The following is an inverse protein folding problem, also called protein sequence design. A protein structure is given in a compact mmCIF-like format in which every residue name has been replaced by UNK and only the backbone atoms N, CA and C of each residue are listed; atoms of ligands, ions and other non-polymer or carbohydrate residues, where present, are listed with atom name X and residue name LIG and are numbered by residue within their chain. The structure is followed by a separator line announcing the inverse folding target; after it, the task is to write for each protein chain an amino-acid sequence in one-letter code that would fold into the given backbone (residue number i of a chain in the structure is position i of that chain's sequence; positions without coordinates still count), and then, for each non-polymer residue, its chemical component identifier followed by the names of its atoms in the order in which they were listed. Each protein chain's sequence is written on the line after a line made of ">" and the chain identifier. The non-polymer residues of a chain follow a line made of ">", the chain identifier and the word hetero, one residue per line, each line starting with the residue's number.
data_IF_351095338452
#
_entry.id   IF_351095338452
#
_cell.length_a   1.000
_cell.length_b   1.000
_cell.length_c   1.000
_cell.angle_alpha   90.00
_cell.angle_beta   90.00
_cell.angle_gamma   90.00
#
_symmetry.space_group_name_H-M   'P 1'
#
loop_
_entity.id
_entity.type
_entity.pdbx_description
1 polymer ?
#
# COMPACT_ATOMS: atom_id res chain seq x y z
N UNK A 1 4.51 -20.06 -30.42
CA UNK A 1 3.43 -20.31 -29.21
C UNK A 1 3.63 -19.84 -27.52
N UNK A 2 2.21 -19.49 -27.14
CA UNK A 2 2.29 -18.12 -25.66
C UNK A 2 3.17 -19.62 -24.93
N UNK A 3 3.63 -18.63 -24.06
CA UNK A 3 4.42 -19.39 -22.90
C UNK A 3 3.46 -19.44 -21.92
N UNK A 4 3.35 -20.12 -20.93
CA UNK A 4 2.55 -20.84 -20.04
C UNK A 4 3.04 -20.57 -18.48
N UNK A 5 4.20 -20.36 -18.45
CA UNK A 5 4.79 -20.06 -16.71
C UNK A 5 4.99 -18.07 -16.74
N UNK A 6 4.23 -17.30 -17.67
CA UNK A 6 3.87 -15.73 -17.04
C UNK A 6 3.69 -15.83 -15.80
N UNK A 7 3.74 -14.56 -15.29
CA UNK A 7 2.61 -14.03 -14.29
C UNK A 7 0.80 -13.71 -14.39
N UNK A 8 0.43 -14.30 -13.78
CA UNK A 8 -1.06 -13.08 -13.70
C UNK A 8 -1.16 -11.73 -13.13
N UNK A 9 -1.78 -11.07 -13.67
CA UNK A 9 -1.72 -9.58 -12.87
C UNK A 9 -2.04 -9.62 -11.54
N UNK A 10 -2.51 -10.47 -10.89
CA UNK A 10 -2.52 -10.32 -9.54
C UNK A 10 -0.67 -10.52 -8.99
N UNK A 11 -0.29 -11.71 -9.54
CA UNK A 11 1.24 -12.01 -9.24
C UNK A 11 2.05 -10.64 -9.68
N UNK A 12 1.34 -9.89 -10.44
CA UNK A 12 2.53 -8.71 -11.15
C UNK A 12 2.40 -7.83 -10.11
N UNK A 13 1.02 -6.69 -10.07
CA UNK A 13 0.80 -6.42 -9.52
C UNK A 13 1.26 -5.91 -7.58
N UNK A 14 1.21 -6.81 -7.17
CA UNK A 14 1.22 -7.89 -5.75
C UNK A 14 2.54 -7.62 -5.62
N UNK A 15 3.49 -8.50 -6.76
CA UNK A 15 5.01 -8.41 -6.64
C UNK A 15 5.63 -6.54 -6.62
N UNK A 16 5.15 -5.82 -7.54
CA UNK A 16 5.41 -4.59 -7.61
C UNK A 16 5.02 -4.21 -6.13
N UNK A 17 4.15 -4.33 -5.73
CA UNK A 17 3.88 -3.44 -4.15
C UNK A 17 4.79 -4.24 -3.68
N UNK A 18 5.72 -5.36 -3.41
CA UNK A 18 6.12 -6.13 -2.46
C UNK A 18 7.74 -5.56 -2.73
N UNK A 19 7.72 -5.23 -4.19
CA UNK A 19 8.98 -4.54 -4.45
C UNK A 19 9.64 -3.08 -4.23
N UNK A 20 7.81 -2.44 -4.36
CA UNK A 20 7.97 -0.86 -3.61
C UNK A 20 8.55 -1.27 -2.49
N UNK A 21 7.96 -2.19 -1.41
CA UNK A 21 8.15 -1.71 -0.39
C UNK A 21 9.89 -1.70 0.04
N UNK A 22 10.39 -2.56 -0.70
CA UNK A 22 12.10 -2.49 -0.45
C UNK A 22 12.41 -0.95 -0.53
N UNK A 23 11.90 -0.67 -1.10
CA UNK A 23 12.65 1.35 -0.97
C UNK A 23 12.25 2.41 0.69
N UNK A 24 11.16 1.60 1.34
CA UNK A 24 11.25 1.97 3.05
C UNK A 24 12.31 1.57 3.78
N UNK A 25 12.91 2.87 4.38
CA UNK A 25 13.95 3.12 4.93
C UNK A 25 13.44 2.89 6.59
N UNK A 26 12.29 2.06 6.84
CA UNK A 26 11.31 1.58 8.08
C UNK A 26 12.31 0.63 8.27
N UNK A 27 12.97 0.40 9.64
CA UNK A 27 13.71 -0.83 10.07
C UNK A 27 12.74 -1.72 10.35
N UNK A 28 11.19 -1.46 10.92
CA UNK A 28 10.29 -2.00 11.58
C UNK A 28 9.31 -3.04 10.64
N UNK A 29 8.75 -2.17 9.43
CA UNK A 29 7.53 -2.20 9.12
C UNK A 29 7.68 -1.37 7.56
N UNK A 30 8.00 -2.50 6.88
CA UNK A 30 8.01 -1.82 4.75
C UNK A 30 6.85 -2.32 4.18
N UNK A 31 5.70 -1.82 4.11
CA UNK A 31 4.79 -1.48 3.29
C UNK A 31 5.18 -0.89 1.87
N UNK A 32 4.14 -1.65 0.88
CA UNK A 32 4.15 -0.97 -0.53
C UNK A 32 2.82 -1.12 -1.06
N UNK A 33 2.40 -0.06 -2.33
CA UNK A 33 1.58 0.04 -2.29
C UNK A 33 1.91 0.42 -4.16
N UNK A 34 0.68 -0.14 -5.10
CA UNK A 34 0.43 -0.28 -6.64
C UNK A 34 -0.87 -0.32 -6.82
N UNK A 35 -1.30 1.41 -7.37
CA UNK A 35 -2.69 1.45 -7.84
C UNK A 35 -2.70 1.21 -9.63
N UNK A 36 -4.04 0.66 -9.82
CA UNK A 36 -3.69 -0.04 -11.17
C UNK A 36 -5.27 0.42 -11.99
N UNK A 37 -5.49 0.89 -12.73
CA UNK A 37 -6.53 1.35 -13.36
C UNK A 37 -7.36 -0.37 -13.46
N UNK A 38 -8.79 0.15 -14.64
CA UNK A 38 -9.13 -1.27 -14.81
C UNK A 38 -8.80 -1.38 -16.77
N UNK A 39 -8.07 -0.96 -17.13
CA UNK A 39 -6.91 -1.32 -18.17
C UNK A 39 -5.86 -2.25 -17.60
N UNK A 40 -5.62 -2.20 -16.28
CA UNK A 40 -4.54 -2.96 -16.40
C UNK A 40 -3.16 -1.88 -15.88
N UNK A 41 -3.13 -0.88 -16.14
CA UNK A 41 -1.88 0.07 -16.37
C UNK A 41 -1.93 0.68 -14.38
N UNK A 42 -0.22 0.58 -14.28
CA UNK A 42 0.03 0.88 -13.01
C UNK A 42 0.11 2.53 -13.20
N UNK A 43 -1.06 2.97 -12.49
CA UNK A 43 -1.22 4.55 -12.51
C UNK A 43 -0.18 5.01 -11.46
N UNK A 44 0.24 4.55 -10.58
CA UNK A 44 1.42 4.97 -9.34
C UNK A 44 1.46 3.87 -8.43
N UNK A 45 2.51 4.21 -7.73
CA UNK A 45 3.55 3.37 -7.04
C UNK A 45 3.90 4.04 -5.30
N UNK A 46 3.61 3.51 -4.01
CA UNK A 46 3.95 4.15 -3.21
C UNK A 46 4.59 2.79 -2.24
N UNK A 47 5.61 3.58 -1.68
CA UNK A 47 6.11 2.65 -0.25
C UNK A 47 6.26 4.04 1.59
N UNK A 48 5.81 3.37 2.56
CA UNK A 48 5.55 4.24 3.26
C UNK A 48 7.66 4.47 3.41
N UNK A 49 7.37 6.03 4.16
CA UNK A 49 8.22 6.96 4.41
C UNK A 49 8.29 8.24 4.86
N UNK A 50 9.52 9.06 5.04
CA UNK A 50 9.14 10.19 5.64
C UNK A 50 8.65 11.32 4.44
N UNK A 51 7.97 12.60 4.80
CA UNK A 51 6.99 13.18 3.29
C UNK A 51 8.59 13.91 2.51
N UNK A 52 8.21 14.42 2.28
CA UNK A 52 8.99 14.87 0.88
C UNK A 52 9.77 16.08 0.77
N UNK A 53 10.81 15.64 1.09
CA UNK A 53 11.74 17.05 1.52
C UNK A 53 12.36 16.88 3.15
N UNK A 54 11.71 16.37 3.73
CA UNK A 54 12.36 15.35 5.17
C UNK A 54 13.36 14.92 4.80
N UNK A 55 14.61 15.28 5.48
CA UNK A 55 16.14 14.33 5.72
C UNK A 55 15.87 12.97 6.49
N UNK A 56 15.74 12.27 5.76
CA UNK A 56 15.35 10.67 6.78
C UNK A 56 16.34 10.46 7.59
N UNK A 57 17.74 10.94 7.68
CA UNK A 57 18.77 10.81 8.51
C UNK A 57 18.29 11.52 9.79
N UNK A 58 17.83 12.74 9.51
CA UNK A 58 17.31 13.77 10.39
C UNK A 58 15.82 13.37 11.43
N UNK A 59 14.79 12.37 11.06
CA UNK A 59 13.58 12.19 11.35
C UNK A 59 13.93 11.08 12.09
N UNK A 60 13.00 10.68 13.37
CA UNK A 60 12.83 9.96 13.72
C UNK A 60 11.87 8.48 13.57
N UNK A 61 12.96 7.35 13.73
CA UNK A 61 12.43 6.59 12.96
C UNK A 61 11.69 5.25 14.67
N UNK A 62 12.01 5.67 15.34
CA UNK A 62 11.74 4.98 16.66
C UNK A 62 10.33 4.56 16.76
N UNK A 63 9.87 3.79 17.81
CA UNK A 63 8.36 3.69 18.04
C UNK A 63 7.93 3.77 19.23
N UNK A 64 8.74 4.23 20.03
CA UNK A 64 8.74 4.57 21.37
C UNK A 64 9.43 5.94 21.76
N UNK A 65 8.94 6.59 23.03
CA UNK A 65 9.74 7.57 23.03
C UNK A 65 8.04 8.57 23.14
N UNK A 66 8.28 10.12 23.44
CA UNK A 66 7.45 10.98 23.37
C UNK A 66 7.03 11.26 22.00
N UNK A 67 5.82 11.29 22.03
CA UNK A 67 4.98 11.58 20.23
C UNK A 67 5.98 12.46 19.68
N UNK A 68 6.29 13.54 19.66
CA UNK A 68 6.95 13.98 18.37
C UNK A 68 8.93 13.73 18.43
N UNK A 69 9.58 12.47 18.90
CA UNK A 69 10.57 11.54 18.90
C UNK A 69 10.34 10.49 18.15
N UNK A 70 8.79 9.96 17.56
CA UNK A 70 8.65 8.54 17.30
C UNK A 70 8.09 8.51 15.83
N UNK A 71 8.05 7.90 14.87
CA UNK A 71 8.08 8.40 13.59
C UNK A 71 6.73 8.59 13.54
N UNK A 72 5.98 8.08 14.65
CA UNK A 72 4.39 7.90 14.29
C UNK A 72 3.76 9.51 14.09
N UNK A 73 4.03 11.01 14.04
CA UNK A 73 3.41 11.89 13.61
C UNK A 73 3.88 12.04 12.26
N UNK A 74 4.86 11.59 11.62
CA UNK A 74 5.78 11.69 10.53
C UNK A 74 5.30 11.17 9.04
N UNK A 75 5.44 9.71 9.75
CA UNK A 75 5.78 8.98 8.46
C UNK A 75 4.23 8.70 7.44
N UNK A 76 4.63 9.38 6.49
CA UNK A 76 3.47 8.82 5.25
C UNK A 76 3.48 7.43 5.18
N UNK A 77 2.38 6.57 5.09
CA UNK A 77 1.91 5.38 4.85
C UNK A 77 1.94 5.36 3.27
N UNK A 78 2.05 4.03 3.25
CA UNK A 78 2.29 3.81 1.57
C UNK A 78 1.01 3.99 0.75
N UNK A 79 -0.04 3.98 1.32
CA UNK A 79 -1.24 3.67 0.47
C UNK A 79 -1.28 5.44 0.15
N UNK A 80 -1.18 6.24 1.23
CA UNK A 80 -1.44 7.87 1.38
C UNK A 80 -0.10 8.12 0.03
N UNK A 81 1.02 7.64 0.21
CA UNK A 81 2.13 7.94 -0.98
C UNK A 81 1.81 7.38 -2.43
N UNK A 82 1.56 6.55 -2.72
CA UNK A 82 0.51 6.05 -3.70
C UNK A 82 -0.21 6.79 -4.88
N UNK A 83 -1.32 6.97 -4.06
CA UNK A 83 -2.22 8.42 -4.22
C UNK A 83 -1.91 9.43 -4.32
N UNK A 84 -0.48 10.30 -3.66
CA UNK A 84 -0.23 11.68 -3.66
C UNK A 84 1.02 11.02 -4.84
N UNK A 85 1.57 10.69 -5.02
CA UNK A 85 2.80 10.47 -6.14
C UNK A 85 2.70 10.38 -7.50
N UNK A 86 1.02 10.26 -7.50
CA UNK A 86 0.53 10.33 -9.12
C UNK A 86 0.55 11.27 -9.85
N UNK A 87 1.15 11.36 -10.91
CA UNK A 87 1.41 12.58 -11.78
C UNK A 87 -0.16 13.36 -12.65
N UNK A 88 -0.38 12.04 -13.10
CA UNK A 88 -2.00 12.35 -13.70
C UNK A 88 -2.49 11.13 -13.85
N UNK A 89 -4.27 11.45 -14.31
CA UNK A 89 -4.82 10.48 -14.11
C UNK A 89 -5.94 10.25 -12.75
N UNK A 90 -7.31 9.60 -13.43
CA UNK A 90 -8.14 9.68 -12.35
C UNK A 90 -8.03 8.54 -11.32
N UNK A 91 -8.17 8.36 -10.41
CA UNK A 91 -7.84 7.21 -9.34
C UNK A 91 -9.53 6.57 -9.59
N UNK A 92 -10.20 6.83 -9.99
CA UNK A 92 -11.70 6.94 -9.70
C UNK A 92 -12.31 5.33 -10.61
N UNK A 93 -12.79 4.18 -9.87
CA UNK A 93 -12.44 2.41 -9.87
C UNK A 93 -11.14 2.17 -10.31
N UNK A 94 -9.99 2.52 -9.93
CA UNK A 94 -9.30 1.64 -9.87
C UNK A 94 -8.90 0.95 -8.50
N UNK A 95 -7.93 0.24 -8.83
CA UNK A 95 -7.22 -1.28 -7.75
C UNK A 95 -6.51 -0.88 -6.92
N UNK A 96 -6.23 -1.19 -5.18
CA UNK A 96 -5.22 -1.05 -4.96
C UNK A 96 -4.65 -2.44 -4.70
N UNK A 97 -3.56 -2.47 -4.77
CA UNK A 97 -2.52 -3.76 -4.22
C UNK A 97 -1.85 -2.88 -2.90
N UNK A 98 -1.41 -3.83 -1.72
CA UNK A 98 -1.20 -3.30 -0.72
C UNK A 98 -0.56 -4.22 -0.13
N UNK A 99 1.04 -4.56 0.63
CA UNK A 99 1.23 -5.48 1.63
C UNK A 99 0.42 -5.61 2.59
N UNK A 100 -0.03 -4.54 3.36
CA UNK A 100 -1.00 -4.43 4.55
C UNK A 100 -2.15 -3.96 4.56
N UNK A 101 -3.34 -4.44 4.99
CA UNK A 101 -4.02 -3.61 5.42
C UNK A 101 -4.30 -2.29 5.18
N UNK A 102 -4.95 -1.50 4.66
CA UNK A 102 -5.27 0.04 5.27
C UNK A 102 -5.95 0.49 6.90
N UNK A 103 -4.90 1.15 7.18
CA UNK A 103 -5.75 2.11 8.30
C UNK A 103 -6.74 2.85 8.00
N UNK A 104 -7.29 3.46 9.24
CA UNK A 104 -8.47 4.28 9.23
C UNK A 104 -8.36 5.73 8.26
N UNK A 105 -6.92 6.22 8.58
CA UNK A 105 -6.61 7.69 7.55
C UNK A 105 -6.19 6.97 6.21
N UNK A 106 -5.92 6.14 5.71
CA UNK A 106 -5.87 5.11 4.51
C UNK A 106 -6.54 5.08 4.37
N UNK A 107 -7.80 4.86 4.72
CA UNK A 107 -9.47 4.07 4.13
C UNK A 107 -9.81 5.38 3.57
N UNK A 108 -9.93 6.63 4.62
CA UNK A 108 -10.65 7.69 4.45
C UNK A 108 -9.95 8.54 3.11
N UNK A 109 -8.44 8.26 2.77
CA UNK A 109 -8.07 8.38 1.67
C UNK A 109 -8.39 8.05 0.87
N UNK A 110 -8.05 6.49 0.51
CA UNK A 110 -8.53 5.72 -0.67
C UNK A 110 -9.98 5.82 -0.59
N UNK A 111 -10.99 6.08 -0.19
CA UNK A 111 -12.13 6.41 -0.76
C UNK A 111 -12.32 7.93 -1.20
N UNK A 112 -11.91 8.76 -0.52
CA UNK A 112 -12.23 10.07 -0.92
C UNK A 112 -11.63 10.31 -2.53
N UNK A 113 -10.32 8.88 -2.93
CA UNK A 113 -9.33 9.25 -4.44
C UNK A 113 -10.69 8.63 -5.49
N UNK A 114 -11.53 7.55 -4.92
CA UNK A 114 -12.67 7.14 -5.76
C UNK A 114 -11.82 5.67 -6.06
N UNK A 115 -10.90 4.75 -5.42
CA UNK A 115 -10.78 3.46 -5.62
C UNK A 115 -11.69 3.02 -5.05
N UNK A 116 -11.67 1.52 -5.94
CA UNK A 116 -13.10 0.90 -5.27
C UNK A 116 -12.36 -0.52 -5.16
N UNK A 117 -11.45 -0.81 -5.18
CA UNK A 117 -11.11 -2.17 -5.00
C UNK A 117 -9.77 -2.28 -4.08
N UNK A 118 -9.95 -3.37 -2.90
CA UNK A 118 -8.09 -3.44 -2.06
C UNK A 118 -7.98 -5.01 -2.52
N UNK A 119 -7.28 -5.41 -2.70
CA UNK A 119 -6.18 -6.07 -2.09
C UNK A 119 -4.78 -6.59 -1.85
N UNK A 120 -5.12 -6.85 -0.24
CA UNK A 120 -4.53 -6.84 0.32
C UNK A 120 -3.32 -8.25 0.68
N UNK A 121 -2.16 -7.93 1.18
CA UNK A 121 -1.16 -9.63 1.08
C UNK A 121 -1.33 -9.83 3.11
N UNK A 122 -1.47 -9.09 4.07
CA UNK A 122 -1.75 -9.66 5.08
C UNK A 122 -2.26 -8.68 6.00
N UNK A 123 -3.41 -9.26 6.60
CA UNK A 123 -3.87 -8.19 8.03
C UNK A 123 -3.38 -8.99 8.72
N UNK A 124 -2.26 -8.75 9.31
CA UNK A 124 -1.74 -9.13 11.31
C UNK A 124 -2.37 -8.34 11.84
N UNK A 125 -2.59 -7.20 11.93
CA UNK A 125 -3.49 -5.85 13.02
C UNK A 125 -5.01 -5.79 12.38
N UNK A 126 -5.67 -7.00 12.29
CA UNK A 126 -7.04 -7.32 11.62
C UNK A 126 -7.77 -6.77 13.24
N UNK A 127 -7.25 -6.79 14.67
CA UNK A 127 -8.67 -6.72 15.71
C UNK A 127 -7.97 -5.27 16.27
N UNK A 128 -7.33 -4.59 15.76
CA UNK A 128 -7.09 -3.65 16.26
C UNK A 128 -8.06 -2.59 15.88
N UNK A 129 -8.23 -1.33 16.57
CA UNK A 129 -9.52 -0.45 16.11
C UNK A 129 -9.04 0.56 14.97
N UNK A 130 -8.19 0.80 14.51
CA UNK A 130 -8.02 1.63 13.31
C UNK A 130 -8.57 0.60 12.13
N UNK A 131 -7.69 -0.67 12.17
CA UNK A 131 -8.62 -2.10 11.07
C UNK A 131 -10.25 -1.92 11.29
N UNK A 132 -10.54 -2.23 12.41
CA UNK A 132 -11.85 -2.82 12.08
C UNK A 132 -12.81 -0.90 12.19
N UNK A 133 -12.29 -0.06 11.97
CA UNK A 133 -12.96 1.24 11.34
C UNK A 133 -12.96 1.81 10.00
N UNK A 134 -11.53 1.22 9.82
CA UNK A 134 -10.88 0.75 8.27
C UNK A 134 -11.96 0.05 7.24
N UNK A 135 -12.37 -1.27 7.82
CA UNK A 135 -13.37 -2.31 7.59
C UNK A 135 -14.76 -1.47 8.00
N UNK A 136 -15.04 -1.04 8.47
CA UNK A 136 -16.45 0.03 8.88
C UNK A 136 -16.56 0.57 7.66
N UNK A 137 -15.65 1.78 7.22
CA UNK A 137 -15.75 2.77 6.42
C UNK A 137 -15.63 2.25 4.77
N UNK A 138 -15.03 1.10 4.55
CA UNK A 138 -14.93 0.49 3.54
C UNK A 138 -16.23 -0.47 2.60
N UNK A 139 -16.75 -1.16 3.88
CA UNK A 139 -18.27 -1.77 3.99
C UNK A 139 -19.14 -1.02 3.44
N UNK A 140 -19.46 0.53 4.38
CA UNK A 140 -20.59 1.38 4.46
C UNK A 140 -20.25 2.21 2.70
N UNK A 141 -19.02 2.46 2.39
CA UNK A 141 -18.66 2.77 0.90
C UNK A 141 -18.39 2.03 -0.11
N UNK A 142 -19.17 0.95 -0.08
CA UNK A 142 -19.00 0.28 -1.15
C UNK A 142 -17.56 -0.53 -1.63
N UNK A 143 -16.34 0.05 -0.67
CA UNK A 143 -14.95 -0.22 -1.42
C UNK A 143 -15.09 -1.94 -1.38
N UNK A 144 -14.24 -2.72 -2.15
CA UNK A 144 -14.54 -4.04 -2.15
C UNK A 144 -12.92 -4.70 -1.40
N UNK A 145 -12.27 -5.51 -0.74
CA UNK A 145 -11.29 -6.18 0.08
C UNK A 145 -11.56 -7.10 0.04
N UNK A 146 -10.66 -7.59 -0.52
CA UNK A 146 -10.45 -9.32 -0.14
C UNK A 146 -8.71 -9.59 -0.17
N UNK A 147 -8.26 -10.65 0.34
CA UNK A 147 -6.80 -11.17 0.51
C UNK A 147 -6.10 -11.30 -0.65
N UNK A 148 -4.84 -11.18 -0.90
CA UNK A 148 -4.04 -11.90 -1.82
C UNK A 148 -4.43 -13.38 -1.74
N UNK A 149 -4.16 -13.99 -3.00
CA UNK A 149 -3.73 -15.33 -2.89
C UNK A 149 -2.85 -15.92 -3.11
N UNK A 150 -2.34 -16.13 -2.58
CA UNK A 150 -0.75 -17.18 -2.40
C UNK A 150 -0.51 -17.76 -3.34
N UNK A 151 -0.14 -17.59 -4.68
CA UNK A 151 0.26 -18.79 -5.58
C UNK A 151 1.51 -19.64 -5.23
N UNK A 152 2.49 -19.48 -4.09
CA UNK A 152 3.62 -20.24 -3.48
C UNK A 152 4.69 -19.74 -4.69
N UNK A 153 4.15 -18.91 -5.73
CA UNK A 153 5.21 -18.54 -6.92
C UNK A 153 6.20 -17.61 -6.61
N UNK A 154 8.14 -17.82 -6.59
CA UNK A 154 8.96 -17.43 -6.16
C UNK A 154 9.32 -16.82 -7.13
N UNK A 155 9.91 -15.54 -7.24
CA UNK A 155 10.64 -14.59 -8.00
C UNK A 155 11.63 -14.40 -7.44
N UNK A 156 12.91 -13.87 -8.38
CA UNK A 156 14.22 -13.72 -8.11
C UNK A 156 14.27 -12.64 -8.90
N UNK A 157 14.79 -11.41 -8.54
CA UNK A 157 15.66 -10.32 -9.41
C UNK A 157 16.75 -10.36 -9.40
N UNK A 158 17.80 -10.64 -10.11
CA UNK A 158 19.30 -10.18 -9.80
C UNK A 158 19.67 -8.47 -10.37
N UNK A 159 20.03 -7.81 -9.39
CA UNK A 159 20.02 -6.32 -10.24
C UNK A 159 21.80 -6.23 -10.11
#
# INVERSE_FOLDING_TARGET
>A
MKRDDYLSWDEYFMGIALLSAQRSKDSNTQVGACIVNQEHKIVSVGYNGMPTGCNDDDMPWEREGDFLNTKYPFVCHAELNAILNRSAGSLQGCSLYVTLFPCNECAKAIIQSGIREIIYYDNKYADSDATKASQRMFLLTGVTCRPYHHTERQMTLVL
#
